data_IF_669485765532
#
_entry.id   IF_669485765532
#
_cell.length_a   1.000
_cell.length_b   1.000
_cell.length_c   1.000
_cell.angle_alpha   90.00
_cell.angle_beta   90.00
_cell.angle_gamma   90.00
#
_symmetry.space_group_name_H-M   'P 1'
#
loop_
_entity.id
_entity.type
_entity.pdbx_description
1 polymer ?
#
# COMPACT_ATOMS: atom_id res chain seq x y z
N UNK A 1 -21.31 -1.33 11.19
CA UNK A 1 -20.30 -2.74 10.83
C UNK A 1 -19.18 -2.39 11.02
N UNK A 2 -18.67 -3.28 11.85
CA UNK A 2 -17.18 -3.77 12.34
C UNK A 2 -16.57 -3.75 11.25
N UNK A 3 -15.49 -3.01 10.51
CA UNK A 3 -14.42 -3.68 9.42
C UNK A 3 -13.56 -4.38 10.14
N UNK A 4 -13.95 -5.58 9.32
CA UNK A 4 -13.33 -7.18 9.74
C UNK A 4 -11.78 -6.65 8.96
N UNK A 5 -10.45 -6.65 9.94
CA UNK A 5 -9.36 -7.05 9.39
C UNK A 5 -8.72 -7.87 9.58
N UNK A 6 -8.08 -8.71 8.47
CA UNK A 6 -7.60 -9.64 8.10
C UNK A 6 -6.46 -10.14 7.62
N UNK A 7 -5.15 -10.55 8.07
CA UNK A 7 -4.51 -10.78 7.76
C UNK A 7 -4.23 -11.49 6.51
N UNK A 8 -3.29 -10.90 5.45
CA UNK A 8 -3.06 -10.80 4.21
C UNK A 8 -1.47 -11.25 3.89
N UNK A 9 -0.72 -12.57 3.49
CA UNK A 9 -0.10 -13.03 2.63
C UNK A 9 0.41 -12.67 1.16
N UNK A 10 1.17 -11.43 0.73
CA UNK A 10 1.38 -11.22 -0.57
C UNK A 10 2.77 -11.68 -0.91
N UNK A 11 2.92 -12.04 -1.83
CA UNK A 11 4.17 -11.94 -2.84
C UNK A 11 4.30 -11.11 -3.56
N UNK A 12 5.57 -9.97 -3.52
CA UNK A 12 5.90 -9.26 -4.38
C UNK A 12 7.21 -9.35 -4.94
N UNK A 13 7.44 -8.45 -5.80
CA UNK A 13 8.61 -8.18 -6.76
C UNK A 13 9.73 -7.54 -5.32
N UNK A 14 10.98 -7.85 -5.86
CA UNK A 14 12.05 -7.37 -4.49
C UNK A 14 11.82 -5.93 -5.28
N UNK A 15 12.16 -5.12 -6.41
CA UNK A 15 11.73 -3.83 -6.61
C UNK A 15 10.57 -2.89 -5.47
N UNK A 16 9.23 -3.78 -5.50
CA UNK A 16 8.16 -3.27 -4.53
C UNK A 16 8.60 -3.71 -3.13
N UNK A 17 9.09 -4.28 -3.24
CA UNK A 17 9.67 -4.30 -1.60
C UNK A 17 10.48 -3.61 -0.96
N UNK A 18 11.86 -3.27 -2.00
CA UNK A 18 12.24 -2.09 -1.69
C UNK A 18 11.86 -0.85 -1.65
N UNK A 19 11.32 -0.66 -2.52
CA UNK A 19 10.07 0.40 -2.46
C UNK A 19 9.21 0.65 -1.22
N UNK A 20 8.68 -0.12 -0.60
CA UNK A 20 7.65 -0.41 0.42
C UNK A 20 8.63 -0.12 1.72
N UNK A 21 9.35 -0.71 1.66
CA UNK A 21 10.71 -0.37 2.92
C UNK A 21 11.35 0.78 3.19
N UNK A 22 11.30 1.82 1.71
CA UNK A 22 12.21 2.90 1.48
C UNK A 22 10.75 4.23 2.54
N UNK A 23 9.53 3.44 1.98
CA UNK A 23 8.06 4.41 2.79
C UNK A 23 8.03 4.45 4.44
N UNK A 24 8.64 3.40 4.42
CA UNK A 24 8.46 3.17 5.74
C UNK A 24 10.05 3.70 6.88
N UNK A 25 11.33 3.62 6.07
CA UNK A 25 12.17 4.54 6.68
C UNK A 25 12.41 5.89 5.99
N UNK A 26 11.32 6.57 5.17
CA UNK A 26 10.99 8.31 4.93
C UNK A 26 9.90 8.14 6.26
N UNK A 27 9.39 7.54 7.23
CA UNK A 27 8.26 7.58 8.14
C UNK A 27 6.86 8.37 7.45
N UNK A 28 6.65 7.98 6.14
CA UNK A 28 6.20 7.97 5.42
C UNK A 28 4.35 6.92 6.06
N UNK A 29 5.02 5.60 6.02
CA UNK A 29 4.21 4.89 6.50
C UNK A 29 4.65 3.94 7.80
N UNK A 30 4.49 3.45 9.16
CA UNK A 30 4.69 3.32 10.11
C UNK A 30 5.00 1.99 10.23
N UNK A 31 4.42 1.26 9.16
CA UNK A 31 5.13 -0.77 8.47
C UNK A 31 4.25 -0.52 7.21
N UNK A 32 4.98 -1.72 6.90
CA UNK A 32 4.88 -2.05 5.48
C UNK A 32 3.59 -2.62 4.87
N UNK A 33 2.66 -2.63 5.62
CA UNK A 33 1.02 -3.04 5.62
C UNK A 33 0.40 -1.58 5.25
N UNK A 34 1.09 -0.49 6.27
CA UNK A 34 0.55 0.56 6.21
C UNK A 34 0.95 1.09 4.57
N UNK A 35 2.26 0.83 4.41
CA UNK A 35 2.63 1.60 2.82
C UNK A 35 1.89 0.69 1.97
N UNK A 36 1.54 -0.40 1.63
CA UNK A 36 0.97 -0.98 1.01
C UNK A 36 -0.59 -0.47 1.01
N UNK A 37 -1.31 -0.14 1.95
CA UNK A 37 -2.56 0.37 2.13
C UNK A 37 -2.43 1.79 1.31
N UNK A 38 -1.79 2.71 1.45
CA UNK A 38 -1.03 3.95 0.91
C UNK A 38 -1.09 3.35 -0.31
N UNK A 39 -0.30 2.59 -1.34
CA UNK A 39 -0.14 2.66 -2.61
C UNK A 39 -1.48 2.17 -3.24
N UNK A 40 -1.97 1.40 -2.21
CA UNK A 40 -3.65 0.74 -3.05
C UNK A 40 -4.69 1.51 -3.12
N UNK A 41 -4.90 2.64 -2.47
CA UNK A 41 -5.64 3.84 -1.95
C UNK A 41 -5.19 4.85 -3.31
N UNK A 42 -3.87 5.21 -4.03
CA UNK A 42 -3.10 5.52 -4.69
C UNK A 42 -3.77 5.18 -6.22
N UNK A 43 -3.23 4.05 -6.45
CA UNK A 43 -3.70 3.54 -7.69
C UNK A 43 -5.42 3.77 -7.66
N UNK A 44 -5.96 3.50 -6.68
CA UNK A 44 -7.64 3.77 -6.81
C UNK A 44 -7.79 5.02 -7.16
N UNK A 45 -7.32 6.12 -6.81
CA UNK A 45 -7.62 7.38 -6.79
C UNK A 45 -7.10 7.90 -8.53
N UNK A 46 -6.02 7.47 -9.02
CA UNK A 46 -5.81 7.54 -10.19
C UNK A 46 -6.70 6.75 -11.34
N UNK A 47 -7.07 5.38 -11.20
CA UNK A 47 -8.00 4.93 -11.93
C UNK A 47 -9.45 5.58 -11.80
N UNK A 48 -9.69 6.31 -10.79
CA UNK A 48 -10.91 7.37 -11.22
C UNK A 48 -10.63 8.66 -11.45
N UNK A 49 -9.60 8.74 -11.31
CA UNK A 49 -9.36 10.39 -12.48
C UNK A 49 -9.48 9.88 -13.55
N UNK A 50 -8.57 8.67 -14.49
CA UNK A 50 -8.57 8.14 -15.43
C UNK A 50 -9.88 8.36 -16.52
N UNK A 51 -11.37 7.44 -15.53
CA UNK A 51 -12.06 7.15 -15.95
C UNK A 51 -13.32 8.25 -15.81
N UNK A 52 -12.72 9.57 -15.57
CA UNK A 52 -13.54 10.72 -15.92
C UNK A 52 -13.35 11.76 -16.90
#
# INVERSE_FOLDING_TARGET
MTKRSYAISARISEDSKNYLDSLVELGIAINTSEAVKICIRYAKQKRMEEEL
#
